data_IF_469877863528
#
_entry.id   IF_469877863528
#
_cell.length_a   1.000
_cell.length_b   1.000
_cell.length_c   1.000
_cell.angle_alpha   90.00
_cell.angle_beta   90.00
_cell.angle_gamma   90.00
#
_symmetry.space_group_name_H-M   'P 1'
#
loop_
_entity.id
_entity.type
_entity.pdbx_description
1 polymer ?
#
# COMPACT_ATOMS: atom_id res chain seq x y z
N UNK A 1 10.62 0.67 -0.56
CA UNK A 1 9.03 0.93 -1.37
C UNK A 1 7.28 0.27 -0.23
N UNK A 2 8.00 -0.70 0.48
CA UNK A 2 6.49 -1.79 1.14
C UNK A 2 6.23 -0.34 2.20
N UNK A 3 7.38 0.02 3.24
CA UNK A 3 7.08 0.79 3.88
C UNK A 3 5.94 1.79 3.60
N UNK A 4 6.39 2.78 2.46
CA UNK A 4 6.02 3.72 2.16
C UNK A 4 4.20 3.62 1.28
N UNK A 5 3.88 2.35 1.01
CA UNK A 5 2.53 1.75 0.52
C UNK A 5 1.56 1.71 1.49
N UNK A 6 2.69 0.90 2.74
CA UNK A 6 1.80 0.59 3.90
C UNK A 6 1.14 2.22 4.54
N UNK A 7 2.10 2.74 4.82
CA UNK A 7 1.79 3.93 5.51
C UNK A 7 1.09 5.22 4.07
N UNK A 8 1.06 4.86 3.02
CA UNK A 8 -0.05 5.55 2.13
C UNK A 8 -1.42 5.07 2.70
N UNK A 9 -1.43 3.40 2.49
CA UNK A 9 -2.51 2.69 2.88
C UNK A 9 -3.12 3.01 4.34
N UNK A 10 -2.78 3.10 4.89
CA UNK A 10 -2.82 3.86 6.37
C UNK A 10 -3.25 4.91 6.51
N UNK A 11 -3.16 6.14 6.03
CA UNK A 11 -3.50 7.41 6.17
C UNK A 11 -4.70 7.52 4.87
N UNK A 12 -4.85 6.79 3.94
CA UNK A 12 -5.87 6.46 3.07
C UNK A 12 -7.01 6.13 4.07
N UNK A 13 -6.78 4.72 5.00
CA UNK A 13 -8.02 4.51 5.22
C UNK A 13 -8.42 5.37 6.69
N UNK A 14 -7.39 6.35 7.08
CA UNK A 14 -7.87 7.22 8.06
C UNK A 14 -8.34 8.23 7.84
N UNK A 15 -8.19 8.80 6.32
CA UNK A 15 -8.73 10.33 5.97
C UNK A 15 -9.88 9.50 5.33
N UNK A 16 -10.69 8.39 5.33
CA UNK A 16 -11.57 7.87 4.27
C UNK A 16 -12.63 7.95 6.03
N UNK A 17 -12.07 7.45 6.89
CA UNK A 17 -13.58 7.78 7.98
C UNK A 17 -13.66 6.38 8.19
N UNK A 18 -13.00 5.10 7.79
CA UNK A 18 -13.26 3.67 7.59
C UNK A 18 -13.02 3.10 8.58
N UNK A 19 -13.93 1.98 9.50
CA UNK A 19 -13.90 1.31 10.13
C UNK A 19 -12.60 0.01 9.87
N UNK A 20 -12.06 -0.96 10.52
CA UNK A 20 -11.43 -1.78 10.45
C UNK A 20 -12.20 -2.98 9.22
N UNK A 21 -13.23 -2.99 9.61
CA UNK A 21 -14.65 -4.08 8.99
C UNK A 21 -14.60 -3.67 7.72
N UNK A 22 -15.15 -2.52 7.78
CA UNK A 22 -15.08 -1.57 6.66
C UNK A 22 -13.75 -1.70 5.86
N UNK A 23 -12.78 -1.44 6.08
CA UNK A 23 -11.75 -1.33 4.84
C UNK A 23 -11.27 -2.75 4.58
N UNK A 24 -11.61 -4.16 5.85
CA UNK A 24 -11.31 -5.43 5.47
C UNK A 24 -12.25 -5.83 3.87
N UNK A 25 -13.80 -5.13 4.35
CA UNK A 25 -14.70 -5.51 2.95
C UNK A 25 -13.87 -4.92 2.12
N UNK A 26 -13.41 -3.92 1.91
CA UNK A 26 -13.07 -3.08 0.37
C UNK A 26 -12.04 -3.70 -0.36
N UNK A 27 -10.89 -3.95 1.22
CA UNK A 27 -9.79 -4.34 0.58
C UNK A 27 -9.71 -5.94 0.29
N UNK A 28 -10.98 -6.53 0.57
CA UNK A 28 -10.82 -8.42 0.65
C UNK A 28 -9.76 -9.00 1.64
N UNK A 29 -9.65 -8.71 2.52
CA UNK A 29 -8.98 -9.10 3.72
C UNK A 29 -9.96 -9.21 4.91
N UNK A 30 -9.13 -10.02 6.09
CA UNK A 30 -9.91 -10.41 7.17
C UNK A 30 -9.19 -9.28 8.01
N UNK A 31 -9.95 -9.06 8.87
CA UNK A 31 -10.00 -7.62 10.08
C UNK A 31 -8.66 -7.72 10.58
N UNK A 32 -8.14 -9.20 11.10
CA UNK A 32 -7.10 -9.11 11.47
C UNK A 32 -5.55 -8.64 10.59
N UNK A 33 -5.26 -8.78 9.27
CA UNK A 33 -4.77 -8.63 8.63
C UNK A 33 -5.01 -6.57 8.02
N UNK A 34 -5.97 -6.42 8.56
CA UNK A 34 -6.20 -4.80 8.60
C UNK A 34 -5.66 -4.41 9.53
N UNK A 35 -5.43 -5.20 10.98
CA UNK A 35 -5.04 -4.48 12.12
C UNK A 35 -3.59 -4.52 11.86
N UNK A 36 -2.86 -5.29 10.86
CA UNK A 36 -1.39 -5.62 10.65
C UNK A 36 -1.18 -4.19 9.58
N UNK A 37 -1.89 -4.12 8.55
CA UNK A 37 -1.65 -2.98 7.87
C UNK A 37 -1.42 -1.60 8.73
N UNK A 38 -2.99 -1.48 9.80
CA UNK A 38 -3.02 0.01 10.95
C UNK A 38 -1.62 0.02 11.78
N UNK A 39 -0.82 -0.78 11.68
CA UNK A 39 0.20 -0.96 12.26
C UNK A 39 1.71 -0.91 11.61
N UNK A 40 1.22 -0.91 10.34
CA UNK A 40 2.30 -0.55 9.55
C UNK A 40 3.60 -1.67 9.62
N UNK A 41 2.90 -2.56 9.83
CA UNK A 41 3.60 -3.95 9.33
C UNK A 41 3.91 -4.76 7.79
N UNK A 42 5.14 -3.97 7.42
CA UNK A 42 5.19 -3.93 6.07
C UNK A 42 5.10 -5.29 5.49
N UNK A 43 6.18 -6.10 6.53
CA UNK A 43 6.36 -7.48 5.56
C UNK A 43 4.82 -8.15 5.37
N UNK A 44 3.85 -7.98 5.81
CA UNK A 44 2.73 -8.63 5.87
C UNK A 44 2.04 -9.13 4.59
N UNK A 45 2.24 -8.16 3.78
CA UNK A 45 1.74 -8.27 2.44
C UNK A 45 3.10 -7.91 1.25
N UNK A 46 2.72 -8.97 0.37
CA UNK A 46 3.48 -8.25 -1.15
C UNK A 46 3.51 -6.64 -1.69
N UNK A 47 3.96 -6.21 -2.40
CA UNK A 47 4.36 -4.94 -2.93
C UNK A 47 3.03 -5.11 -3.87
N UNK A 48 3.18 -6.09 -4.81
CA UNK A 48 2.24 -6.72 -5.57
C UNK A 48 0.52 -5.94 -5.07
N UNK A 49 0.31 -6.57 -3.85
CA UNK A 49 -1.29 -6.99 -2.65
C UNK A 49 -1.29 -5.40 -2.33
N UNK A 50 0.01 -4.95 -2.08
CA UNK A 50 -0.34 -3.32 -1.72
C UNK A 50 -0.65 -2.39 -2.26
N UNK A 51 0.06 -2.31 -3.62
CA UNK A 51 -0.60 -1.80 -4.79
C UNK A 51 -1.88 -1.96 -5.08
N UNK A 52 -2.61 -3.32 -5.17
CA UNK A 52 -3.80 -3.39 -5.18
C UNK A 52 -5.05 -2.67 -4.13
N UNK A 53 -4.24 -2.82 -3.31
CA UNK A 53 -5.10 -2.34 -1.50
C UNK A 53 -5.33 -0.69 -2.11
N UNK A 54 -4.05 -0.21 -2.76
CA UNK A 54 -4.47 1.20 -3.41
C UNK A 54 -5.08 1.46 -4.37
N UNK A 55 -5.11 1.23 -5.07
CA UNK A 55 -6.11 0.37 -6.38
C UNK A 55 -7.88 1.08 -5.69
N UNK A 56 -8.04 -0.54 -4.59
CA UNK A 56 -9.16 -0.48 -4.48
C UNK A 56 -9.68 0.76 -3.52
N UNK A 57 -8.39 1.56 -2.85
CA UNK A 57 -8.77 2.74 -2.32
C UNK A 57 -9.06 3.96 -3.33
N UNK A 58 -9.07 3.57 -4.72
CA UNK A 58 -9.36 4.81 -5.81
C UNK A 58 -8.19 5.53 -6.33
N UNK A 59 -6.72 5.28 -5.71
CA UNK A 59 -5.59 5.76 -6.15
C UNK A 59 -4.82 5.15 -7.04
N UNK A 60 -4.75 6.21 -7.87
CA UNK A 60 -3.75 5.76 -9.40
C UNK A 60 -1.71 5.09 -8.66
N UNK A 61 -1.39 4.67 -9.71
CA UNK A 61 -0.02 4.42 -9.31
C UNK A 61 0.67 4.40 -10.10
N UNK A 62 1.97 5.14 -10.27
CA UNK A 62 2.77 4.96 -11.70
C UNK A 62 3.83 4.21 -10.64
N UNK A 63 4.74 3.70 -11.62
CA UNK A 63 6.12 2.88 -11.83
C UNK A 63 7.11 3.61 -12.15
N UNK A 64 8.07 4.60 -12.38
CA UNK A 64 8.85 5.02 -13.15
C UNK A 64 10.08 4.70 -13.20
N UNK A 65 10.68 3.97 -14.54
CA UNK A 65 11.98 2.64 -14.77
C UNK A 65 12.73 4.20 -15.22
N UNK A 66 14.14 4.34 -14.39
CA UNK A 66 14.91 5.77 -15.09
C UNK A 66 15.94 4.68 -15.29
N UNK A 67 17.42 5.35 -16.56
CA UNK A 67 18.71 4.64 -16.45
C UNK A 67 18.94 5.03 -15.31
N UNK A 68 20.13 4.34 -15.09
CA UNK A 68 20.78 4.68 -14.20
C UNK A 68 22.34 5.05 -14.42
N UNK A 69 22.72 5.71 -13.67
CA UNK A 69 24.64 5.41 -13.86
C UNK A 69 25.11 4.66 -12.92
N UNK A 70 24.85 3.91 -11.81
CA UNK A 70 24.83 3.02 -11.12
C UNK A 70 24.55 1.82 -11.55
N UNK A 71 26.01 0.72 -10.88
CA UNK A 71 25.28 -0.30 -11.51
C UNK A 71 24.00 -1.23 -11.32
N UNK A 72 23.46 -0.56 -10.23
CA UNK A 72 22.46 -1.30 -9.90
C UNK A 72 20.89 -0.26 -10.02
N UNK A 73 20.08 -0.62 -10.98
CA UNK A 73 18.67 0.89 -11.24
C UNK A 73 18.14 0.62 -9.72
N UNK A 74 17.17 1.84 -9.77
CA UNK A 74 15.89 1.48 -9.00
C UNK A 74 14.74 1.81 -9.36
N UNK A 75 13.63 1.04 -8.51
CA UNK A 75 12.26 1.30 -8.58
C UNK A 75 11.47 2.54 -7.90
N UNK A 76 11.35 3.52 -8.28
CA UNK A 76 10.65 4.53 -7.43
C UNK A 76 9.03 4.44 -7.86
N UNK A 77 8.16 4.70 -7.00
CA UNK A 77 6.90 4.74 -6.49
C UNK A 77 6.68 6.12 -6.17
N UNK A 78 5.63 6.77 -6.92
CA UNK A 78 4.84 8.13 -6.89
C UNK A 78 3.72 7.99 -6.85
N UNK A 79 3.14 8.41 -5.31
CA UNK A 79 1.98 8.18 -4.37
C UNK A 79 1.13 9.28 -4.51
#
# INVERSE_FOLDING_TARGET
MKARLTLRIYRLIKQSGLTQAEAGNLLGIKQPNVSALMRNRSGTFSVERLMKFLTALGQDIEITVRPTRKEHGEVSVNL
#
